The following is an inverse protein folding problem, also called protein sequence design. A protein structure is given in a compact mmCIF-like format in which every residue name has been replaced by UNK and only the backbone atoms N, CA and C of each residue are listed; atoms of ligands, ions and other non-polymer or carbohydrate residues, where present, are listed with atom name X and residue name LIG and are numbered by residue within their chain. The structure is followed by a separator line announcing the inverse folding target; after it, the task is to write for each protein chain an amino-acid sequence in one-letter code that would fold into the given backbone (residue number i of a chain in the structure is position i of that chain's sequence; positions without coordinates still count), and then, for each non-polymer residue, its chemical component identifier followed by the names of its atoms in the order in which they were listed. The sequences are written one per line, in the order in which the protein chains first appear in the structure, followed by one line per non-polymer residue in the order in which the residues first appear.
data_IF_482434746564
#
_entry.id   IF_482434746564
#
_cell.length_a   1.000
_cell.length_b   1.000
_cell.length_c   1.000
_cell.angle_alpha   90.00
_cell.angle_beta   90.00
_cell.angle_gamma   90.00
#
_symmetry.space_group_name_H-M   'P 1'
#
loop_
_entity.id
_entity.type
_entity.pdbx_description
1 polymer ?
#
# COMPACT_ATOMS: atom_id res chain seq x y z
N UNK A 1 40.77 -6.95 29.63
CA UNK A 1 39.38 -6.03 29.48
C UNK A 1 38.92 -6.05 27.91
N UNK A 2 38.28 -6.48 26.71
CA UNK A 2 36.90 -6.18 27.35
C UNK A 2 36.36 -7.59 26.48
N UNK A 3 34.95 -7.86 26.49
CA UNK A 3 34.19 -9.01 25.97
C UNK A 3 33.30 -8.03 25.07
N UNK A 4 32.64 -7.16 24.07
CA UNK A 4 31.70 -7.06 23.72
C UNK A 4 30.97 -8.13 23.09
N UNK A 5 29.64 -7.81 23.50
CA UNK A 5 28.40 -8.88 23.62
C UNK A 5 27.91 -8.91 22.17
N UNK A 6 27.62 -10.73 22.46
CA UNK A 6 26.65 -11.44 21.17
C UNK A 6 25.14 -10.25 21.38
N UNK A 7 24.90 -9.90 20.19
CA UNK A 7 23.19 -9.77 20.04
C UNK A 7 23.33 -10.69 18.76
N UNK A 8 23.13 -11.80 18.47
CA UNK A 8 22.02 -12.66 17.37
C UNK A 8 21.17 -11.83 17.19
N UNK A 9 20.71 -11.39 16.27
CA UNK A 9 19.36 -10.80 15.27
C UNK A 9 19.40 -12.21 14.59
N UNK A 10 18.96 -13.36 14.34
CA UNK A 10 18.05 -13.73 13.15
C UNK A 10 17.14 -12.88 12.94
N UNK A 11 17.31 -12.58 11.85
CA UNK A 11 16.35 -12.67 10.69
C UNK A 11 16.70 -12.84 9.49
N UNK A 12 16.20 -14.74 9.25
CA UNK A 12 15.55 -15.26 8.31
C UNK A 12 15.88 -14.84 7.13
N UNK A 13 16.96 -15.43 6.25
CA UNK A 13 16.68 -15.43 5.07
C UNK A 13 15.24 -15.78 4.07
N UNK A 14 14.77 -15.04 3.93
CA UNK A 14 13.30 -14.72 3.86
C UNK A 14 13.86 -14.65 2.20
N UNK A 15 13.07 -15.81 1.38
CA UNK A 15 13.23 -15.78 0.20
C UNK A 15 12.44 -14.23 -0.37
N UNK A 16 12.78 -13.93 -0.74
CA UNK A 16 12.67 -12.40 -1.53
C UNK A 16 11.70 -12.69 -2.35
N UNK A 17 10.72 -12.15 -1.46
CA UNK A 17 8.99 -12.09 -2.17
C UNK A 17 9.05 -11.00 -2.97
N UNK A 18 8.62 -11.01 -4.42
CA UNK A 18 8.69 -9.88 -5.09
C UNK A 18 8.08 -8.68 -4.82
N UNK A 19 9.36 -7.60 -5.37
CA UNK A 19 7.99 -6.55 -4.49
C UNK A 19 8.41 -5.72 -5.81
N UNK A 20 7.16 -5.14 -6.12
CA UNK A 20 6.99 -4.08 -7.39
C UNK A 20 6.18 -2.98 -6.94
N UNK A 21 6.58 -2.07 -7.46
CA UNK A 21 5.74 -0.41 -7.30
C UNK A 21 4.60 -0.87 -8.30
N UNK A 22 3.37 -0.28 -8.29
CA UNK A 22 1.90 -0.16 -8.59
C UNK A 22 1.74 1.22 -8.39
N UNK A 23 1.07 1.74 -9.75
CA UNK A 23 0.28 3.01 -9.56
C UNK A 23 -0.80 2.89 -10.43
N UNK A 24 -1.75 4.10 -9.96
CA UNK A 24 -3.54 4.49 -10.94
C UNK A 24 -3.39 5.36 -10.55
N UNK A 25 -4.27 6.21 -11.14
CA UNK A 25 -5.16 7.28 -11.14
C UNK A 25 -6.34 7.28 -10.52
N UNK A 26 -6.30 7.88 -9.37
CA UNK A 26 -7.19 7.83 -8.45
C UNK A 26 -8.19 8.81 -8.21
N UNK A 27 -9.51 9.06 -7.96
CA UNK A 27 -10.30 9.94 -7.94
C UNK A 27 -10.33 10.55 -6.41
N UNK A 28 -10.28 11.98 -6.29
CA UNK A 28 -10.45 12.18 -4.83
C UNK A 28 -12.03 11.96 -4.45
N UNK A 29 -12.14 11.55 -2.84
CA UNK A 29 -13.36 10.86 -2.69
C UNK A 29 -14.86 11.85 -2.82
N UNK A 30 -14.64 13.24 -3.29
CA UNK A 30 -15.57 14.27 -3.63
C UNK A 30 -15.64 14.40 -5.58
N UNK A 31 -15.16 13.38 -5.86
CA UNK A 31 -14.58 13.38 -7.43
C UNK A 31 -14.37 14.47 -8.17
N UNK A 32 -13.47 15.64 -7.61
CA UNK A 32 -13.45 16.98 -8.15
C UNK A 32 -12.26 17.08 -8.79
N UNK A 33 -11.29 16.32 -8.24
CA UNK A 33 -9.85 15.73 -8.96
C UNK A 33 -9.46 14.21 -8.74
N UNK A 34 -8.32 14.17 -9.85
CA UNK A 34 -7.50 12.91 -9.65
C UNK A 34 -6.58 13.08 -8.78
N UNK A 35 -5.95 12.21 -8.21
CA UNK A 35 -4.50 12.05 -7.75
C UNK A 35 -4.16 10.61 -8.43
N UNK A 36 -2.44 11.15 -8.48
CA UNK A 36 -1.35 9.64 -9.05
C UNK A 36 -1.17 9.03 -7.75
N UNK A 37 -1.22 7.72 -7.37
CA UNK A 37 -1.51 7.02 -5.91
C UNK A 37 0.00 6.24 -6.33
N UNK A 38 0.30 5.95 -5.95
CA UNK A 38 1.68 4.49 -6.25
C UNK A 38 1.54 3.98 -4.62
N UNK A 39 1.86 3.01 -4.93
CA UNK A 39 2.28 1.87 -3.88
C UNK A 39 2.74 0.65 -3.78
N UNK A 40 3.52 -0.25 -2.84
CA UNK A 40 4.39 -1.36 -2.87
C UNK A 40 3.52 -2.39 -3.25
N UNK A 41 4.01 -3.51 -3.74
CA UNK A 41 2.95 -4.88 -3.23
C UNK A 41 4.35 -5.69 -3.07
N UNK A 42 3.93 -6.93 -2.29
CA UNK A 42 5.24 -8.09 -1.44
C UNK A 42 4.36 -9.22 -1.84
N UNK A 43 4.48 -9.66 -2.61
CA UNK A 43 3.92 -11.38 -3.41
C UNK A 43 2.78 -10.38 -3.89
N UNK A 44 1.54 -11.12 -3.02
CA UNK A 44 -0.09 -10.89 -3.35
C UNK A 44 -0.78 -9.76 -2.38
N UNK A 45 0.09 -9.01 -1.62
CA UNK A 45 -0.23 -7.82 -0.70
C UNK A 45 0.52 -6.49 -1.05
N UNK A 46 -0.73 -5.60 -1.41
CA UNK A 46 -0.34 -4.28 -1.08
C UNK A 46 0.14 -3.74 0.29
N UNK A 47 1.23 -3.15 0.23
CA UNK A 47 1.97 -2.69 1.59
C UNK A 47 0.77 -1.46 2.29
N UNK A 48 0.14 -1.46 2.69
CA UNK A 48 -1.12 -0.43 3.37
C UNK A 48 -0.35 1.18 3.39
N UNK A 49 0.87 0.75 4.09
CA UNK A 49 1.81 2.17 4.82
C UNK A 49 2.44 2.58 3.79
N UNK A 50 2.63 2.16 2.22
CA UNK A 50 3.08 2.69 1.19
C UNK A 50 2.36 3.57 0.19
N UNK A 51 1.09 3.42 0.43
CA UNK A 51 -0.20 4.49 -0.05
C UNK A 51 0.13 5.35 -0.37
N UNK A 52 0.25 6.19 -1.59
CA UNK A 52 0.42 7.26 -1.93
C UNK A 52 1.91 7.88 -1.42
N UNK A 53 2.86 6.94 -1.74
CA UNK A 53 4.25 7.16 -0.93
C UNK A 53 4.73 8.09 -2.08
N UNK A 54 4.22 8.49 -3.02
CA UNK A 54 4.56 9.66 -4.11
C UNK A 54 4.07 11.47 -3.06
N UNK A 55 3.49 11.45 -2.40
CA UNK A 55 3.08 12.31 -1.74
C UNK A 55 4.00 12.46 -0.67
N UNK A 56 3.56 13.79 0.21
CA UNK A 56 4.96 14.17 1.44
C UNK A 56 3.70 13.50 2.41
N UNK A 57 4.45 12.86 3.33
CA UNK A 57 3.12 12.21 4.51
C UNK A 57 3.01 13.74 5.46
N UNK A 58 1.69 13.34 5.75
CA UNK A 58 0.83 14.62 6.14
C UNK A 58 0.01 15.61 5.53
N UNK A 59 0.78 15.99 4.29
CA UNK A 59 -0.14 16.65 3.23
C UNK A 59 -1.17 16.83 3.28
N UNK A 60 -1.75 17.36 2.29
CA UNK A 60 -3.23 17.46 1.85
C UNK A 60 -3.71 16.49 1.49
N UNK A 61 -2.67 16.64 0.18
CA UNK A 61 -2.75 15.78 -1.05
C UNK A 61 -2.47 14.29 -0.84
N UNK A 62 -1.37 14.09 0.27
CA UNK A 62 -1.25 13.03 0.66
C UNK A 62 -2.28 12.10 1.13
N UNK A 63 -3.10 12.81 2.24
CA UNK A 63 -4.90 12.39 2.93
C UNK A 63 -5.88 11.95 1.95
N UNK A 64 -5.81 13.14 0.92
CA UNK A 64 -6.91 13.10 -0.25
C UNK A 64 -6.64 11.69 -1.06
N UNK A 65 -5.51 11.81 -1.50
CA UNK A 65 -4.91 10.36 -1.94
C UNK A 65 -4.99 9.43 -1.74
N UNK A 66 -4.75 8.89 -0.14
CA UNK A 66 -5.31 7.75 0.63
C UNK A 66 -6.55 7.56 0.58
N UNK A 67 -7.45 8.68 0.51
CA UNK A 67 -8.87 8.67 0.92
C UNK A 67 -9.64 7.90 -0.29
N UNK A 68 -9.05 8.80 -1.67
CA UNK A 68 -9.06 7.99 -2.63
C UNK A 68 -8.64 6.93 -3.35
N UNK A 69 -8.09 6.85 -3.17
CA UNK A 69 -6.71 4.59 -3.26
C UNK A 69 -7.93 3.91 -2.28
N UNK A 70 -8.68 4.04 -1.61
CA UNK A 70 -9.37 3.12 -0.63
C UNK A 70 -10.76 3.02 -1.75
N UNK A 71 -11.30 3.99 -1.91
CA UNK A 71 -12.44 3.74 -2.97
C UNK A 71 -11.82 3.22 -4.06
N UNK A 72 -10.77 3.50 -4.69
CA UNK A 72 -10.20 2.82 -6.09
C UNK A 72 -10.09 1.13 -5.93
N UNK A 73 -9.23 1.21 -4.16
CA UNK A 73 -8.96 -0.48 -4.45
C UNK A 73 -10.59 -0.93 -3.86
N UNK A 74 -11.56 -0.76 -3.34
CA UNK A 74 -13.13 -1.25 -2.95
C UNK A 74 -13.54 -1.55 -4.97
N UNK A 75 -13.79 -0.57 -5.47
CA UNK A 75 -13.56 -0.73 -6.63
C UNK A 75 -13.15 -1.33 -7.44
N UNK A 76 -11.92 -2.12 -7.70
CA UNK A 76 -11.00 -3.05 -8.57
C UNK A 76 -11.80 -4.30 -7.28
N UNK A 77 -11.84 -4.52 -6.54
CA UNK A 77 -12.10 -5.14 -5.76
C UNK A 77 -13.44 -5.86 -6.29
N UNK A 78 -14.36 -4.97 -6.54
CA UNK A 78 -16.05 -5.67 -7.13
C UNK A 78 -15.45 -5.71 -8.43
N UNK A 79 -14.80 -5.04 -8.92
CA UNK A 79 -14.70 -5.34 -10.62
C UNK A 79 -13.96 -6.26 -11.31
N UNK A 80 -12.87 -6.98 -10.50
CA UNK A 80 -11.88 -7.60 -11.06
C UNK A 80 -12.81 -9.16 -10.74
N UNK A 81 -12.73 -10.71 -11.52
CA UNK A 81 -13.02 -11.84 -11.26
C UNK A 81 -12.07 -12.08 -10.29
N UNK A 82 -12.29 -12.89 -9.90
CA UNK A 82 -12.08 -14.05 -8.21
C UNK A 82 -10.29 -14.37 -8.71
N UNK A 83 -9.47 -13.83 -8.37
CA UNK A 83 -8.30 -13.44 -8.99
C UNK A 83 -6.98 -13.46 -7.99
N UNK A 84 -5.75 -13.45 -7.92
CA UNK A 84 -4.90 -13.28 -6.68
C UNK A 84 -4.80 -11.58 -6.79
N UNK A 85 -4.53 -11.04 -7.83
CA UNK A 85 -4.95 -9.31 -8.19
C UNK A 85 -6.53 -8.75 -7.50
N UNK A 86 -7.57 -9.55 -7.14
CA UNK A 86 -8.62 -9.08 -6.73
C UNK A 86 -8.53 -9.03 -5.31
N UNK A 87 -8.02 -10.62 -4.64
CA UNK A 87 -7.91 -10.84 -3.41
C UNK A 87 -6.61 -9.52 -2.74
N UNK A 88 -5.87 -9.05 -3.49
CA UNK A 88 -4.63 -8.15 -2.84
C UNK A 88 -5.62 -6.58 -3.16
N UNK A 89 -6.45 -6.41 -3.82
CA UNK A 89 -7.36 -4.99 -3.83
C UNK A 89 -8.46 -5.15 -2.19
N UNK A 90 -8.80 -6.19 -2.63
CA UNK A 90 -10.19 -6.83 -1.44
C UNK A 90 -9.51 -6.16 0.04
N UNK A 91 -8.31 -7.20 0.07
CA UNK A 91 -7.48 -7.17 1.64
C UNK A 91 -6.95 -5.57 1.65
N UNK A 92 -6.29 -5.04 0.55
CA UNK A 92 -6.45 -3.28 1.01
C UNK A 92 -7.12 -2.60 1.11
N UNK A 93 -8.73 -2.41 0.55
CA UNK A 93 -9.70 -2.17 0.87
C UNK A 93 -10.17 -2.15 2.21
N UNK A 94 -9.96 -3.29 3.05
CA UNK A 94 -10.09 -3.57 4.23
C UNK A 94 -9.11 -3.29 5.02
N UNK A 95 -7.67 -3.52 5.11
CA UNK A 95 -6.96 -3.02 5.95
C UNK A 95 -6.51 -2.16 6.30
N UNK A 96 -6.54 -0.31 5.10
CA UNK A 96 -5.86 0.85 5.26
C UNK A 96 -6.69 1.57 5.73
N UNK A 97 -6.59 2.15 7.25
CA UNK A 97 -7.00 3.42 7.21
C UNK A 97 -6.57 4.44 6.62
N UNK A 98 -7.53 5.35 5.74
CA UNK A 98 -7.31 6.63 5.39
C UNK A 98 -6.19 7.68 5.78
N UNK A 99 -6.10 7.41 7.12
CA UNK A 99 -5.47 8.67 7.91
C UNK A 99 -4.42 8.31 8.52
N UNK A 100 -4.00 7.52 8.34
CA UNK A 100 -2.95 6.45 8.96
C UNK A 100 -3.40 5.23 9.93
#
# INVERSE_FOLDING_TARGET
MSQYKAQQQTQQSRLATAQFVESAVVWQWDRKRTYVAEWVVTGNQIDDTSVCRNWRRGSIEYRECRKGAKVYFKEQCKRLPESGTRQRYCSAASGFGPLG
#
